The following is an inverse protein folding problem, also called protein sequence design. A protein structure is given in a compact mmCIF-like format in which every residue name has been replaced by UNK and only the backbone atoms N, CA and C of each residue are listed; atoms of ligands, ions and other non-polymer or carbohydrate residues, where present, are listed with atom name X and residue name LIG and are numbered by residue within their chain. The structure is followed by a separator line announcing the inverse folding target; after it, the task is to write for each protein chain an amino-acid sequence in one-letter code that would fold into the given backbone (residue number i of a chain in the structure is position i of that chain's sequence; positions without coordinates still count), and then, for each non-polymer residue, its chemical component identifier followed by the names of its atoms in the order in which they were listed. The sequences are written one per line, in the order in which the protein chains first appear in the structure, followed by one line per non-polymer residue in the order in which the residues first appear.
data_IF_527146385408
#
_entry.id   IF_527146385408
#
_cell.length_a   1.000
_cell.length_b   1.000
_cell.length_c   1.000
_cell.angle_alpha   90.00
_cell.angle_beta   90.00
_cell.angle_gamma   90.00
#
_symmetry.space_group_name_H-M   'P 1'
#
loop_
_entity.id
_entity.type
_entity.pdbx_description
1 polymer ?
#
# COMPACT_ATOMS: atom_id res chain seq x y z
N UNK A 1 -38.76 -1.78 -58.14
CA UNK A 1 -38.42 -2.93 -58.60
C UNK A 1 -37.51 -3.99 -59.04
N UNK A 2 -37.02 -4.94 -58.26
CA UNK A 2 -35.92 -5.53 -57.60
C UNK A 2 -34.53 -4.79 -57.44
N UNK A 3 -34.10 -4.82 -56.23
CA UNK A 3 -32.76 -4.33 -55.60
C UNK A 3 -31.99 -5.54 -55.56
N UNK A 4 -30.65 -5.51 -55.79
CA UNK A 4 -29.90 -6.52 -56.64
C UNK A 4 -28.94 -6.78 -54.83
N UNK A 5 -28.73 -7.84 -54.83
CA UNK A 5 -27.85 -8.77 -53.68
C UNK A 5 -26.88 -8.95 -53.82
N UNK A 6 -25.78 -8.12 -53.57
CA UNK A 6 -24.34 -8.96 -54.04
C UNK A 6 -23.65 -9.69 -52.49
N UNK A 7 -23.54 -11.26 -52.72
CA UNK A 7 -23.41 -12.22 -51.59
C UNK A 7 -22.03 -12.59 -52.09
N UNK A 8 -20.66 -11.75 -51.43
CA UNK A 8 -19.40 -12.42 -52.10
C UNK A 8 -18.81 -12.94 -49.97
N UNK A 9 -18.39 -13.96 -50.77
CA UNK A 9 -16.94 -15.17 -50.49
C UNK A 9 -16.69 -15.03 -48.70
N UNK A 10 -16.99 -16.71 -48.21
CA UNK A 10 -16.55 -16.66 -47.21
C UNK A 10 -15.20 -17.10 -47.21
N UNK A 11 -13.95 -16.21 -46.05
CA UNK A 11 -12.91 -16.49 -45.63
C UNK A 11 -12.67 -16.95 -44.45
N UNK A 12 -12.66 -18.65 -44.52
CA UNK A 12 -11.80 -19.25 -43.12
C UNK A 12 -10.88 -18.66 -42.40
N UNK A 13 -11.02 -18.50 -40.71
CA UNK A 13 -10.00 -17.86 -40.32
C UNK A 13 -10.68 -18.69 -39.21
N UNK A 14 -9.69 -19.65 -38.80
CA UNK A 14 -9.78 -20.51 -37.40
C UNK A 14 -10.59 -20.10 -36.23
N UNK A 15 -11.37 -20.96 -35.83
CA UNK A 15 -12.04 -21.03 -33.66
C UNK A 15 -10.75 -20.69 -33.07
N UNK A 16 -11.31 -19.36 -32.45
CA UNK A 16 -10.99 -19.70 -30.82
C UNK A 16 -9.94 -20.54 -30.18
N UNK A 17 -8.51 -20.07 -30.22
CA UNK A 17 -7.99 -20.26 -29.08
C UNK A 17 -8.66 -20.29 -28.24
N UNK A 18 -9.00 -21.95 -27.17
CA UNK A 18 -9.27 -22.21 -26.06
C UNK A 18 -9.06 -21.60 -24.53
N UNK A 19 -9.33 -20.48 -23.91
CA UNK A 19 -8.50 -20.48 -22.75
C UNK A 19 -8.60 -21.82 -21.77
N UNK A 20 -7.45 -22.31 -20.94
CA UNK A 20 -7.72 -23.02 -20.12
C UNK A 20 -8.45 -22.57 -18.97
N UNK A 21 -8.86 -23.40 -18.53
CA UNK A 21 -9.72 -23.74 -17.22
C UNK A 21 -9.85 -22.63 -16.71
N UNK A 22 -10.94 -22.11 -15.88
CA UNK A 22 -11.46 -20.85 -15.32
C UNK A 22 -12.44 -21.42 -13.78
N UNK A 23 -12.21 -22.17 -13.87
CA UNK A 23 -13.35 -23.26 -12.72
C UNK A 23 -12.98 -24.16 -11.77
N UNK A 24 -11.51 -24.75 -11.72
CA UNK A 24 -11.10 -25.86 -10.75
C UNK A 24 -10.06 -25.35 -9.58
N UNK A 25 -10.68 -25.09 -8.40
CA UNK A 25 -9.54 -24.98 -7.06
C UNK A 25 -8.27 -25.79 -7.33
N UNK A 26 -7.18 -24.97 -7.68
CA UNK A 26 -5.47 -25.35 -7.47
C UNK A 26 -5.52 -26.73 -6.83
N UNK A 27 -4.33 -27.23 -6.56
CA UNK A 27 -3.89 -28.10 -5.20
C UNK A 27 -3.81 -27.70 -4.07
N UNK A 28 -2.94 -26.33 -3.61
CA UNK A 28 -2.73 -25.77 -2.58
C UNK A 28 -3.95 -25.41 -2.20
N UNK A 29 -4.84 -24.85 -3.16
CA UNK A 29 -5.77 -24.14 -2.31
C UNK A 29 -6.96 -24.97 -1.88
N UNK A 30 -6.96 -26.63 -2.41
CA UNK A 30 -7.65 -27.37 -2.01
C UNK A 30 -6.84 -27.90 -0.58
N UNK A 31 -5.83 -27.54 -0.33
CA UNK A 31 -4.93 -28.31 1.03
C UNK A 31 -5.28 -27.46 1.72
N UNK A 32 -5.32 -26.34 1.73
CA UNK A 32 -5.73 -24.92 2.60
C UNK A 32 -7.53 -24.86 3.08
N UNK A 33 -8.15 -25.32 2.04
CA UNK A 33 -9.19 -25.01 1.90
C UNK A 33 -9.68 -26.79 3.45
N UNK A 34 -9.12 -27.84 3.01
CA UNK A 34 -9.57 -28.74 4.09
C UNK A 34 -9.26 -28.63 5.34
N UNK A 35 -7.52 -27.70 5.39
CA UNK A 35 -7.22 -27.49 7.28
C UNK A 35 -8.04 -26.44 7.20
N UNK A 36 -8.10 -25.71 6.44
CA UNK A 36 -9.59 -23.89 7.08
C UNK A 36 -10.61 -24.85 7.56
N UNK A 37 -11.58 -26.23 6.40
CA UNK A 37 -12.75 -27.05 6.81
C UNK A 37 -12.58 -27.26 8.42
N UNK A 38 -11.90 -27.69 9.10
CA UNK A 38 -11.75 -28.66 10.71
C UNK A 38 -11.27 -27.63 11.65
N UNK A 39 -10.43 -26.19 11.60
CA UNK A 39 -9.76 -25.40 12.38
C UNK A 39 -10.05 -23.76 11.89
N UNK A 40 -10.35 -23.31 12.55
CA UNK A 40 -9.62 -21.56 12.29
C UNK A 40 -8.15 -21.52 12.09
N UNK A 41 -7.58 -20.97 11.04
CA UNK A 41 -6.70 -20.68 10.68
C UNK A 41 -6.25 -19.48 9.83
N UNK A 42 -5.08 -18.75 10.18
CA UNK A 42 -4.72 -18.29 9.20
C UNK A 42 -3.73 -18.31 7.64
N UNK A 43 -4.11 -18.65 7.13
CA UNK A 43 -3.49 -18.81 5.96
C UNK A 43 -3.08 -17.81 5.11
N UNK A 44 -1.74 -18.04 5.22
CA UNK A 44 -0.43 -17.25 4.78
C UNK A 44 0.09 -17.53 2.93
N UNK A 45 -0.23 -16.81 2.44
CA UNK A 45 0.14 -17.22 0.86
C UNK A 45 0.23 -16.07 0.06
N UNK A 46 0.81 -15.94 -1.11
CA UNK A 46 1.63 -15.01 -1.74
C UNK A 46 0.52 -14.27 -2.43
N UNK A 47 -0.16 -12.92 -2.89
CA UNK A 47 -1.10 -12.01 -3.32
C UNK A 47 -1.50 -12.56 -4.75
N UNK A 48 -0.45 -13.68 -5.39
CA UNK A 48 -0.68 -14.24 -6.44
C UNK A 48 -1.67 -16.13 -6.31
N UNK A 49 -1.48 -16.09 -4.64
CA UNK A 49 -1.71 -17.53 -4.25
C UNK A 49 -3.53 -17.84 -4.59
N UNK A 50 -4.07 -17.00 -4.82
CA UNK A 50 -5.68 -17.05 -4.61
C UNK A 50 -6.23 -17.10 -3.54
N UNK A 51 -6.18 -16.77 -2.56
CA UNK A 51 -6.88 -16.42 -0.85
C UNK A 51 -8.55 -16.44 -1.06
N UNK A 52 -8.64 -15.17 -2.17
CA UNK A 52 -10.14 -15.24 -2.24
C UNK A 52 -11.02 -16.85 -2.60
N UNK A 53 -10.35 -17.38 -3.48
CA UNK A 53 -10.99 -18.49 -3.88
C UNK A 53 -11.26 -19.61 -3.13
N UNK A 54 -10.29 -19.62 -1.68
CA UNK A 54 -10.33 -20.56 -0.95
C UNK A 54 -11.52 -20.10 0.34
N UNK A 55 -11.66 -18.83 0.30
CA UNK A 55 -12.72 -17.47 1.07
C UNK A 55 -14.12 -18.67 -0.12
N UNK A 56 -13.95 -18.22 -0.77
CA UNK A 56 -15.43 -18.71 -1.81
C UNK A 56 -15.45 -20.18 -1.65
N UNK A 57 -14.48 -21.03 -1.66
CA UNK A 57 -15.08 -22.58 -1.66
C UNK A 57 -15.36 -22.81 0.07
N UNK A 58 -14.80 -21.98 1.00
CA UNK A 58 -15.30 -22.00 2.54
C UNK A 58 -16.75 -21.59 2.57
N UNK A 59 -17.56 -20.29 2.02
CA UNK A 59 -18.74 -19.75 2.04
C UNK A 59 -19.44 -21.00 1.07
N UNK A 60 -19.15 -21.58 0.01
CA UNK A 60 -19.75 -22.63 -0.62
C UNK A 60 -20.58 -23.79 0.25
N UNK A 61 -19.07 -24.09 0.89
CA UNK A 61 -19.29 -25.59 2.00
C UNK A 61 -19.97 -25.74 3.12
N UNK A 62 -20.39 -23.91 4.04
CA UNK A 62 -21.23 -23.75 4.74
C UNK A 62 -23.00 -23.67 4.26
N UNK A 63 -22.72 -22.83 2.87
CA UNK A 63 -24.20 -23.09 2.39
C UNK A 63 -24.68 -24.31 2.05
N UNK A 64 -23.66 -25.07 1.67
CA UNK A 64 -25.16 -26.63 1.05
C UNK A 64 -25.30 -27.05 2.41
N UNK A 65 -25.08 -27.38 3.67
CA UNK A 65 -25.74 -28.17 4.70
C UNK A 65 -26.92 -27.05 5.28
N UNK A 66 -27.29 -26.24 5.19
CA UNK A 66 -28.20 -25.34 5.44
C UNK A 66 -29.92 -25.38 5.08
N UNK A 67 -29.34 -25.83 4.03
CA UNK A 67 -31.55 -26.23 3.74
C UNK A 67 -31.64 -27.36 4.54
N UNK A 68 -30.81 -27.88 5.54
CA UNK A 68 -31.76 -28.52 6.85
C UNK A 68 -32.25 -27.89 8.06
N UNK A 69 -33.49 -26.95 8.19
CA UNK A 69 -34.47 -26.92 9.21
C UNK A 69 -33.35 -26.15 10.49
N UNK A 70 -33.75 -25.05 10.53
CA UNK A 70 -33.69 -24.15 11.87
C UNK A 70 -31.79 -23.19 11.83
N UNK A 71 -32.59 -21.66 11.59
CA UNK A 71 -31.35 -20.97 11.18
C UNK A 71 -30.79 -20.60 10.18
N UNK A 72 -30.95 -19.45 9.17
CA UNK A 72 -29.90 -18.50 8.48
C UNK A 72 -28.75 -18.31 9.14
N UNK A 73 -27.82 -18.99 8.46
CA UNK A 73 -26.39 -18.36 9.12
C UNK A 73 -25.88 -17.49 8.53
N UNK A 74 -25.30 -16.22 9.12
CA UNK A 74 -24.56 -15.03 8.24
C UNK A 74 -23.18 -15.17 7.83
N UNK A 75 -22.33 -14.93 7.21
CA UNK A 75 -21.36 -14.56 6.71
C UNK A 75 -20.72 -13.56 6.82
N UNK A 76 -19.59 -13.18 6.80
CA UNK A 76 -19.10 -11.97 7.35
C UNK A 76 -17.64 -11.97 6.62
N UNK A 77 -17.81 -10.92 5.45
CA UNK A 77 -16.26 -10.68 4.74
C UNK A 77 -15.61 -9.44 5.23
N UNK A 78 -14.41 -9.17 5.72
CA UNK A 78 -13.62 -8.01 6.39
C UNK A 78 -12.38 -8.09 5.34
N UNK A 79 -12.80 -6.41 4.76
CA UNK A 79 -11.22 -6.02 3.78
C UNK A 79 -10.89 -4.69 4.90
N UNK A 80 -9.66 -4.41 4.92
CA UNK A 80 -9.44 -3.05 5.53
C UNK A 80 -9.63 -1.54 4.79
N UNK A 81 -10.09 -2.04 3.54
CA UNK A 81 -9.98 -0.96 2.72
C UNK A 81 -11.31 -0.83 1.23
N UNK A 82 -11.66 0.19 1.54
CA UNK A 82 -13.01 0.45 0.54
C UNK A 82 -12.66 -0.14 -0.61
N UNK A 83 -11.75 -0.10 -1.38
CA UNK A 83 -11.34 -0.67 -2.55
C UNK A 83 -11.27 -2.04 -2.24
N UNK A 84 -10.85 -2.61 -1.27
CA UNK A 84 -10.27 -3.88 -1.74
C UNK A 84 -12.22 -4.43 -0.98
N UNK A 85 -12.88 -4.04 -0.55
CA UNK A 85 -14.11 -4.71 0.21
C UNK A 85 -15.20 -4.84 -1.54
N UNK A 86 -14.81 -3.80 -2.21
CA UNK A 86 -15.47 -3.68 -3.41
C UNK A 86 -14.70 -5.01 -4.33
N UNK A 87 -13.92 -5.26 -4.51
CA UNK A 87 -13.12 -6.58 -4.75
C UNK A 87 -13.39 -7.69 -4.79
N UNK A 88 -13.46 -7.72 -3.31
CA UNK A 88 -13.57 -8.65 -2.88
C UNK A 88 -15.62 -9.08 -3.10
N UNK A 89 -16.61 -8.57 -2.92
CA UNK A 89 -17.68 -8.31 -2.90
C UNK A 89 -18.04 -8.72 -4.58
N UNK A 90 -17.49 -8.07 -5.59
CA UNK A 90 -17.57 -8.63 -6.85
C UNK A 90 -17.22 -9.96 -7.22
N UNK A 91 -15.85 -10.42 -6.65
CA UNK A 91 -15.86 -11.87 -6.75
C UNK A 91 -16.28 -12.78 -6.18
N UNK A 92 -16.80 -12.83 -5.07
CA UNK A 92 -17.81 -13.39 -3.97
C UNK A 92 -18.93 -13.45 -5.14
N UNK A 93 -19.69 -12.44 -5.21
CA UNK A 93 -21.03 -12.41 -5.82
C UNK A 93 -20.92 -13.18 -7.36
N UNK A 94 -20.08 -12.85 -8.28
CA UNK A 94 -19.59 -13.64 -9.50
C UNK A 94 -19.36 -15.04 -9.08
N UNK A 95 -18.83 -15.32 -8.35
CA UNK A 95 -18.61 -17.22 -8.11
C UNK A 95 -19.88 -17.73 -6.92
N UNK A 96 -20.63 -17.23 -6.10
CA UNK A 96 -21.78 -17.79 -5.51
C UNK A 96 -23.16 -17.59 -6.41
N UNK A 97 -24.37 -18.03 -6.11
CA UNK A 97 -25.26 -17.66 -5.80
C UNK A 97 -25.84 -16.97 -4.85
N UNK A 98 -25.16 -16.65 -3.85
CA UNK A 98 -26.06 -16.31 -2.48
C UNK A 98 -26.45 -14.84 -2.51
N UNK A 99 -27.32 -14.21 -1.95
CA UNK A 99 -27.42 -12.64 -1.68
C UNK A 99 -26.02 -11.74 -0.73
N UNK A 100 -25.31 -11.13 -1.76
CA UNK A 100 -24.47 -10.56 -0.83
C UNK A 100 -24.35 -9.05 -1.47
N UNK A 101 -24.23 -8.76 -0.32
CA UNK A 101 -24.48 -7.25 -0.20
C UNK A 101 -22.75 -6.50 0.35
N UNK A 102 -22.70 -5.17 0.39
CA UNK A 102 -21.25 -4.47 0.90
C UNK A 102 -21.68 -3.01 1.44
N UNK A 103 -20.49 -3.08 2.52
CA UNK A 103 -20.74 -2.14 3.07
C UNK A 103 -19.50 -1.21 3.66
N UNK A 104 -19.60 0.43 3.50
CA UNK A 104 -18.11 0.96 3.96
C UNK A 104 -18.43 2.72 4.23
N UNK A 105 -17.68 3.22 4.95
CA UNK A 105 -18.41 4.54 5.21
C UNK A 105 -19.22 5.35 4.52
N UNK A 106 -18.88 5.23 3.31
CA UNK A 106 -19.58 6.00 2.28
C UNK A 106 -21.19 5.98 2.33
N UNK A 107 -21.59 4.50 1.95
CA UNK A 107 -22.66 4.05 2.09
C UNK A 107 -23.65 4.53 2.94
N UNK A 108 -23.49 5.42 3.86
CA UNK A 108 -24.36 6.15 4.80
C UNK A 108 -24.82 5.31 5.59
N UNK A 109 -24.27 4.39 5.97
CA UNK A 109 -24.50 3.34 7.32
C UNK A 109 -24.91 3.68 8.93
N UNK A 110 -23.79 4.91 8.64
CA UNK A 110 -24.08 5.02 9.75
C UNK A 110 -25.03 6.11 10.62
N UNK A 111 -26.04 6.52 9.71
CA UNK A 111 -27.33 6.88 10.00
C UNK A 111 -28.76 5.87 10.22
N UNK A 112 -28.22 4.32 10.00
CA UNK A 112 -29.41 3.33 9.81
C UNK A 112 -29.87 2.91 11.09
N UNK A 113 -30.83 2.77 11.35
CA UNK A 113 -31.26 2.44 12.51
C UNK A 113 -31.43 0.57 12.75
N UNK A 114 -31.75 -0.09 14.04
CA UNK A 114 -32.09 -1.23 14.07
C UNK A 114 -32.82 -2.28 12.82
N UNK A 115 -34.33 -1.49 12.67
CA UNK A 115 -34.62 -1.88 11.49
C UNK A 115 -34.48 -2.30 9.91
N UNK A 116 -33.57 -1.00 9.99
CA UNK A 116 -32.31 -1.33 8.32
C UNK A 116 -31.49 -2.59 8.77
N UNK A 117 -30.68 -2.87 9.42
CA UNK A 117 -29.46 -3.41 9.94
C UNK A 117 -30.33 -5.12 10.21
N UNK A 118 -31.86 -4.66 10.47
CA UNK A 118 -32.59 -6.21 10.83
C UNK A 118 -33.11 -7.13 9.26
N UNK A 119 -33.24 -5.70 8.82
CA UNK A 119 -33.35 -6.11 7.30
C UNK A 119 -32.47 -6.87 5.79
N UNK A 120 -31.32 -6.07 6.45
CA UNK A 120 -30.20 -6.32 5.46
C UNK A 120 -29.77 -8.07 6.06
N UNK A 121 -29.67 -7.83 7.56
CA UNK A 121 -29.01 -9.47 7.73
C UNK A 121 -30.23 -10.55 7.61
N UNK A 122 -30.96 -9.92 7.09
CA UNK A 122 -32.48 -10.75 6.65
C UNK A 122 -32.14 -11.47 5.33
N UNK A 123 -32.16 -10.38 4.57
CA UNK A 123 -32.02 -10.29 3.06
C UNK A 123 -30.84 -10.88 2.41
N UNK A 124 -29.63 -10.63 3.13
CA UNK A 124 -28.63 -11.44 2.75
C UNK A 124 -27.83 -12.83 3.57
N UNK A 125 -26.98 -13.41 2.49
CA UNK A 125 -26.49 -14.64 3.10
C UNK A 125 -25.18 -14.12 3.72
N UNK A 126 -24.57 -13.06 2.84
CA UNK A 126 -22.95 -12.84 3.12
C UNK A 126 -23.06 -11.69 3.41
N UNK A 127 -22.29 -10.62 4.07
CA UNK A 127 -22.05 -9.39 4.33
C UNK A 127 -20.79 -8.91 4.02
N UNK A 128 -19.91 -8.31 3.01
CA UNK A 128 -18.86 -7.60 2.56
C UNK A 128 -18.01 -6.10 3.50
N UNK A 129 -17.57 -6.48 4.40
CA UNK A 129 -17.46 -4.87 4.71
C UNK A 129 -15.93 -4.34 5.37
N UNK A 130 -16.01 -3.25 5.65
CA UNK A 130 -14.86 -2.61 6.71
C UNK A 130 -14.73 -3.13 7.69
N UNK A 131 -14.23 -2.99 8.92
CA UNK A 131 -13.86 -3.79 9.97
C UNK A 131 -14.68 -2.49 10.95
N UNK A 132 -14.36 -1.45 10.47
CA UNK A 132 -14.95 -0.45 11.54
C UNK A 132 -16.43 -0.50 11.62
N UNK A 133 -17.14 -0.61 10.17
CA UNK A 133 -18.62 -0.88 10.11
C UNK A 133 -18.83 -2.02 10.98
N UNK A 134 -18.03 -2.99 10.88
CA UNK A 134 -19.02 -4.05 11.67
C UNK A 134 -18.69 -4.01 13.34
N UNK A 135 -17.25 -2.94 13.83
CA UNK A 135 -17.33 -3.19 14.83
C UNK A 135 -18.37 -2.20 15.66
N UNK A 136 -19.05 -1.05 14.82
CA UNK A 136 -19.88 -0.10 15.40
C UNK A 136 -21.19 -0.84 15.25
N UNK A 137 -21.22 -1.45 14.37
CA UNK A 137 -22.71 -2.10 14.36
C UNK A 137 -22.75 -3.65 15.31
N UNK A 138 -21.66 -3.83 15.97
CA UNK A 138 -21.39 -4.52 16.85
C UNK A 138 -21.48 -3.87 18.45
N UNK A 139 -20.97 -2.52 18.59
CA UNK A 139 -20.74 -1.95 19.82
C UNK A 139 -22.63 -1.57 19.98
N UNK A 140 -23.25 -1.12 18.79
CA UNK A 140 -24.12 -0.84 19.08
C UNK A 140 -25.26 -1.58 19.33
N UNK A 141 -25.02 -2.45 18.94
CA UNK A 141 -26.13 -3.90 19.71
C UNK A 141 -26.80 -4.39 18.48
N UNK A 142 -26.28 -3.71 17.20
CA UNK A 142 -27.50 -4.08 15.73
C UNK A 142 -27.02 -5.56 15.01
N UNK A 143 -26.33 -6.36 15.58
CA UNK A 143 -25.92 -7.57 14.87
C UNK A 143 -25.20 -8.20 15.94
N UNK A 144 -25.45 -9.43 16.35
CA UNK A 144 -24.51 -10.45 17.40
C UNK A 144 -24.28 -11.18 16.66
N UNK A 145 -22.56 -11.56 17.20
CA UNK A 145 -21.71 -12.53 16.50
C UNK A 145 -22.20 -14.35 16.59
N UNK A 146 -23.24 -14.22 17.63
CA UNK A 146 -23.52 -15.18 17.94
C UNK A 146 -24.69 -16.66 16.88
N UNK A 147 -25.12 -15.28 15.25
CA UNK A 147 -25.71 -15.64 14.62
C UNK A 147 -25.03 -15.78 13.29
N UNK A 148 -23.64 -15.41 13.38
CA UNK A 148 -22.65 -15.57 12.43
C UNK A 148 -21.63 -17.34 12.38
N UNK A 149 -21.63 -18.07 11.20
CA UNK A 149 -20.76 -18.84 11.38
C UNK A 149 -19.86 -18.75 11.25
N UNK A 150 -19.11 -17.77 9.69
CA UNK A 150 -18.19 -17.62 9.20
C UNK A 150 -17.31 -16.12 9.41
N UNK A 151 -16.55 -16.00 10.11
CA UNK A 151 -16.02 -14.26 9.32
C UNK A 151 -14.44 -14.90 8.88
N UNK A 152 -14.61 -14.47 7.84
CA UNK A 152 -13.42 -14.47 7.05
C UNK A 152 -12.61 -12.94 6.99
N UNK A 153 -11.37 -12.70 7.11
CA UNK A 153 -10.63 -11.66 7.85
C UNK A 153 -9.21 -11.38 6.84
N UNK A 154 -9.52 -10.70 5.39
CA UNK A 154 -8.29 -10.33 5.14
C UNK A 154 -7.45 -9.20 5.39
N UNK A 155 -5.85 -9.69 4.76
CA UNK A 155 -4.93 -8.61 5.45
C UNK A 155 -4.86 -8.71 7.08
N UNK A 156 -5.08 -9.61 7.64
CA UNK A 156 -5.56 -10.09 9.47
C UNK A 156 -4.52 -9.94 9.67
N UNK A 157 -3.27 -9.29 9.39
CA UNK A 157 -1.92 -8.99 9.98
C UNK A 157 -1.88 -7.76 10.46
N UNK A 158 -3.38 -7.14 10.10
CA UNK A 158 -3.61 -6.10 10.73
C UNK A 158 -4.49 -5.84 12.29
N UNK A 159 -4.98 -7.12 12.42
CA UNK A 159 -5.42 -7.37 13.43
C UNK A 159 -4.54 -7.35 15.05
N UNK A 160 -3.98 -6.23 15.09
CA UNK A 160 -2.87 -5.86 16.18
C UNK A 160 -3.28 -4.38 17.00
N UNK A 161 -3.15 -4.05 18.01
CA UNK A 161 -2.99 -2.73 18.65
C UNK A 161 -4.43 -2.49 18.94
N UNK A 162 -4.80 -1.32 18.20
CA UNK A 162 -6.40 -0.35 18.75
C UNK A 162 -6.89 -0.67 16.72
N UNK A 163 -6.53 -1.66 16.33
CA UNK A 163 -6.93 -1.57 14.64
C UNK A 163 -7.97 -1.93 15.05
N UNK A 164 -8.99 -1.81 14.04
CA UNK A 164 -10.64 -2.13 14.54
C UNK A 164 -10.81 -4.00 14.35
N UNK A 165 -9.63 -4.63 13.61
CA UNK A 165 -10.09 -5.84 13.63
C UNK A 165 -9.49 -6.38 15.05
N UNK A 166 -8.37 -5.90 15.49
CA UNK A 166 -8.05 -6.43 17.23
C UNK A 166 -9.40 -6.37 18.23
N UNK A 167 -10.05 -5.01 17.97
CA UNK A 167 -11.24 -4.85 18.62
C UNK A 167 -12.20 -5.50 18.70
N UNK A 168 -12.56 -5.95 17.28
CA UNK A 168 -13.63 -6.95 16.80
C UNK A 168 -13.57 -7.93 18.05
N UNK A 169 -12.36 -8.36 17.53
CA UNK A 169 -11.78 -10.28 18.28
C UNK A 169 -11.91 -9.60 19.61
N UNK A 170 -11.05 -8.90 20.75
CA UNK A 170 -11.22 -8.56 21.80
C UNK A 170 -12.48 -8.05 22.77
N UNK A 171 -13.19 -7.67 22.14
CA UNK A 171 -14.27 -6.63 22.91
C UNK A 171 -15.45 -7.66 22.78
N UNK A 172 -15.70 -8.51 21.38
CA UNK A 172 -16.77 -8.98 20.96
C UNK A 172 -16.44 -10.63 20.97
N UNK A 173 -15.34 -11.12 20.06
CA UNK A 173 -15.65 -12.65 19.68
C UNK A 173 -15.15 -13.22 20.63
N UNK A 174 -13.95 -13.14 21.78
CA UNK A 174 -13.29 -13.92 22.29
C UNK A 174 -14.23 -13.55 24.01
N UNK A 175 -15.19 -12.81 24.08
CA UNK A 175 -16.29 -12.95 24.94
C UNK A 175 -17.87 -13.57 24.62
N UNK A 176 -17.53 -14.16 23.46
CA UNK A 176 -18.92 -14.55 22.76
C UNK A 176 -18.80 -16.55 23.15
N UNK A 177 -20.10 -16.92 23.50
CA UNK A 177 -20.04 -18.00 24.03
C UNK A 177 -20.16 -19.01 22.84
N UNK A 178 -21.11 -18.33 21.38
CA UNK A 178 -21.00 -19.23 20.61
C UNK A 178 -19.88 -18.55 19.81
N UNK A 179 -18.81 -18.76 19.08
CA UNK A 179 -17.97 -17.68 18.38
C UNK A 179 -18.47 -18.71 16.50
N UNK A 180 -18.27 -17.40 16.09
CA UNK A 180 -17.91 -18.05 14.68
C UNK A 180 -16.51 -18.28 14.04
N UNK A 181 -16.67 -19.43 13.16
CA UNK A 181 -15.09 -19.56 12.73
C UNK A 181 -14.46 -18.90 12.04
N UNK A 182 -13.60 -18.53 12.11
CA UNK A 182 -12.36 -17.74 11.63
C UNK A 182 -11.74 -18.53 10.27
N UNK A 183 -11.48 -17.39 9.26
CA UNK A 183 -10.64 -18.03 8.38
C UNK A 183 -10.34 -16.61 8.08
N UNK A 184 -8.59 -16.60 8.62
CA UNK A 184 -7.27 -14.77 8.15
C UNK A 184 -6.87 -15.64 7.49
N UNK A 185 -6.90 -14.57 6.19
CA UNK A 185 -5.80 -14.63 4.82
C UNK A 185 -4.46 -13.20 5.46
N UNK A 186 -3.50 -13.76 5.00
CA UNK A 186 -2.38 -12.52 4.64
C UNK A 186 -1.53 -12.59 3.56
N UNK A 187 -0.61 -12.35 3.24
CA UNK A 187 0.67 -12.55 2.54
C UNK A 187 1.54 -12.61 3.63
N UNK A 188 2.11 -11.39 4.44
CA UNK A 188 2.46 -11.82 5.58
C UNK A 188 2.49 -11.66 6.99
N UNK A 189 2.57 -12.88 7.86
CA UNK A 189 1.82 -12.48 8.90
C UNK A 189 2.82 -11.32 10.02
N UNK A 190 4.12 -11.10 10.05
CA UNK A 190 4.99 -10.12 10.26
C UNK A 190 4.57 -9.18 9.86
N UNK A 191 4.27 -8.14 10.77
CA UNK A 191 4.22 -6.76 10.33
C UNK A 191 5.64 -6.17 10.40
N UNK A 192 6.18 -5.31 9.46
CA UNK A 192 7.41 -4.95 9.02
C UNK A 192 7.86 -3.71 9.88
N UNK A 193 7.04 -2.96 10.64
CA UNK A 193 7.30 -1.43 11.67
C UNK A 193 7.73 -2.67 12.94
N UNK A 194 8.74 -2.98 12.80
CA UNK A 194 9.05 -3.69 14.63
C UNK A 194 10.28 -4.88 14.61
N UNK A 195 9.77 -5.64 13.61
CA UNK A 195 10.87 -7.19 13.29
C UNK A 195 12.10 -7.03 13.25
N UNK A 196 13.07 -6.60 14.31
CA UNK A 196 14.32 -5.80 14.41
C UNK A 196 15.59 -7.07 14.52
N UNK A 197 14.39 -8.54 14.79
CA UNK A 197 15.01 -9.79 15.06
C UNK A 197 14.20 -10.93 14.87
N UNK A 198 14.66 -12.29 14.92
CA UNK A 198 13.66 -13.14 14.65
C UNK A 198 13.23 -14.16 15.75
N UNK A 199 13.25 -13.54 17.25
CA UNK A 199 12.39 -13.58 17.95
C UNK A 199 11.33 -12.59 18.17
N UNK A 200 11.10 -11.51 17.56
CA UNK A 200 10.47 -10.70 17.30
C UNK A 200 9.38 -10.75 16.65
N UNK A 201 9.93 -11.79 15.39
CA UNK A 201 9.06 -12.14 14.29
C UNK A 201 7.95 -13.49 14.93
N UNK A 202 8.61 -14.42 15.56
CA UNK A 202 7.64 -15.35 16.80
C UNK A 202 7.02 -14.73 17.44
N UNK A 203 7.02 -13.89 18.51
CA UNK A 203 6.22 -13.27 19.40
C UNK A 203 5.25 -12.30 18.52
N UNK A 204 5.46 -11.69 17.39
CA UNK A 204 4.32 -11.14 16.60
C UNK A 204 3.26 -12.42 15.64
N UNK A 205 3.68 -12.88 15.48
CA UNK A 205 3.51 -14.74 15.05
C UNK A 205 2.32 -15.20 16.37
N UNK A 206 3.10 -15.16 17.38
CA UNK A 206 2.28 -15.72 18.62
C UNK A 206 1.39 -14.98 18.98
N UNK A 207 1.20 -13.80 18.97
CA UNK A 207 0.44 -12.38 19.10
C UNK A 207 -0.52 -12.43 18.20
N UNK A 208 -0.66 -12.70 17.06
CA UNK A 208 -1.54 -12.73 16.14
C UNK A 208 -2.66 -14.06 16.19
N UNK A 209 -2.16 -15.37 16.31
CA UNK A 209 -2.74 -16.48 16.55
C UNK A 209 -3.53 -16.16 17.62
N UNK A 210 -2.99 -15.88 18.88
CA UNK A 210 -3.74 -15.50 20.07
C UNK A 210 -5.07 -14.80 19.88
N UNK A 211 -4.97 -13.92 19.37
CA UNK A 211 -5.74 -12.31 18.61
C UNK A 211 -6.54 -12.97 17.83
N UNK A 212 -6.23 -13.80 16.74
CA UNK A 212 -7.47 -14.27 15.63
C UNK A 212 -7.93 -15.51 16.53
N UNK A 213 -7.63 -16.13 17.59
CA UNK A 213 -8.16 -17.52 17.91
C UNK A 213 -7.88 -18.61 16.60
N UNK A 214 -6.66 -18.31 15.69
CA UNK A 214 -6.62 -19.00 14.55
C UNK A 214 -4.89 -20.06 15.27
N UNK A 215 -4.33 -20.80 14.11
CA UNK A 215 -3.73 -21.28 13.48
C UNK A 215 -2.73 -20.68 12.58
N UNK A 216 -1.28 -20.61 11.93
CA UNK A 216 -1.20 -19.75 11.06
C UNK A 216 -0.64 -21.32 10.52
N UNK A 217 -0.72 -21.39 9.08
CA UNK A 217 -0.59 -22.33 7.91
C UNK A 217 -0.34 -21.96 6.67
N UNK A 218 0.91 -22.28 6.97
CA UNK A 218 2.25 -21.92 5.56
C UNK A 218 1.99 -23.30 4.44
N UNK A 219 1.97 -23.04 2.82
CA UNK A 219 2.10 -24.14 2.59
C UNK A 219 3.37 -24.97 2.06
N UNK A 220 3.71 -25.91 2.48
CA UNK A 220 5.33 -26.46 2.97
C UNK A 220 5.64 -26.80 1.01
N UNK A 221 5.38 -26.73 0.01
CA UNK A 221 5.25 -27.17 -0.86
C UNK A 221 5.27 -26.14 -2.12
N UNK A 222 5.92 -25.52 -2.16
CA UNK A 222 5.97 -23.95 -2.79
C UNK A 222 6.74 -24.62 -4.19
N UNK A 223 6.59 -25.68 -4.55
CA UNK A 223 7.28 -25.73 -6.32
C UNK A 223 5.98 -25.75 -6.97
N UNK A 224 4.69 -26.24 -6.78
CA UNK A 224 3.66 -25.87 -7.58
C UNK A 224 3.14 -24.89 -7.56
N UNK A 225 3.66 -23.55 -6.76
CA UNK A 225 3.62 -22.53 -6.38
C UNK A 225 3.82 -21.66 -7.61
N UNK A 226 5.15 -21.83 -7.37
CA UNK A 226 6.52 -21.42 -8.33
C UNK A 226 6.32 -21.68 -10.11
N UNK A 227 5.37 -22.68 -10.55
CA UNK A 227 5.05 -23.05 -12.03
C UNK A 227 3.78 -21.76 -11.91
N UNK A 228 3.24 -20.70 -11.32
CA UNK A 228 1.98 -19.90 -11.31
C UNK A 228 2.63 -18.63 -10.86
N UNK A 229 3.27 -18.40 -10.21
CA UNK A 229 3.84 -17.41 -9.50
C UNK A 229 4.97 -16.76 -10.21
N UNK A 230 5.00 -15.70 -11.23
CA UNK A 230 6.56 -15.23 -11.42
C UNK A 230 7.57 -14.86 -10.30
N UNK A 231 8.37 -15.44 -9.63
CA UNK A 231 9.28 -15.07 -8.26
C UNK A 231 10.70 -14.57 -9.33
N UNK A 232 10.62 -13.08 -8.64
CA UNK A 232 11.86 -11.89 -9.08
C UNK A 232 12.90 -12.55 -8.92
N UNK A 233 13.79 -12.66 -9.23
CA UNK A 233 15.47 -13.08 -8.97
C UNK A 233 16.18 -11.91 -8.51
N UNK A 234 16.05 -12.44 -6.54
CA UNK A 234 17.11 -11.06 -6.24
C UNK A 234 18.42 -11.09 -6.33
N UNK A 235 19.22 -10.12 -6.34
CA UNK A 235 20.37 -10.05 -6.62
C UNK A 235 20.87 -8.91 -5.91
N UNK A 236 21.98 -9.24 -5.20
CA UNK A 236 22.57 -8.29 -4.13
C UNK A 236 23.73 -8.16 -4.71
N UNK A 237 24.05 -6.63 -5.07
CA UNK A 237 25.26 -5.84 -5.82
C UNK A 237 25.99 -4.98 -4.63
N UNK A 238 26.88 -5.62 -3.94
CA UNK A 238 27.76 -5.15 -3.11
C UNK A 238 28.55 -4.52 -3.96
N UNK A 239 28.73 -2.88 -3.43
CA UNK A 239 29.65 -1.76 -4.02
C UNK A 239 30.49 -1.47 -2.59
N UNK A 240 32.16 -1.29 -3.16
CA UNK A 240 32.78 -1.26 -2.42
C UNK A 240 32.36 0.68 -1.99
N UNK A 241 32.22 1.18 -0.25
CA UNK A 241 32.76 2.36 -0.46
C UNK A 241 33.39 3.34 -1.31
N UNK A 242 32.61 5.16 -1.55
CA UNK A 242 32.87 5.67 -2.56
C UNK A 242 34.93 6.06 -1.66
N UNK A 243 35.78 5.76 -2.43
CA UNK A 243 37.04 6.23 -1.64
C UNK A 243 37.08 7.67 -1.53
N UNK A 244 35.80 8.22 -2.04
CA UNK A 244 35.85 10.13 -1.72
C UNK A 244 35.70 10.27 -0.57
N UNK A 245 36.75 11.33 0.11
CA UNK A 245 36.81 12.05 0.75
C UNK A 245 35.89 13.04 1.33
N UNK A 246 34.72 13.40 1.37
CA UNK A 246 33.40 14.10 1.22
C UNK A 246 33.92 14.91 2.41
N UNK A 247 34.51 14.97 3.70
CA UNK A 247 34.60 15.95 4.51
C UNK A 247 35.01 16.99 4.11
N UNK A 248 35.95 17.61 3.22
CA UNK A 248 36.55 18.63 2.97
C UNK A 248 35.13 19.45 1.96
N UNK A 249 34.68 18.94 1.32
CA UNK A 249 33.00 19.19 0.65
C UNK A 249 32.12 19.95 1.26
N UNK A 250 31.81 18.66 2.49
CA UNK A 250 30.85 19.26 3.25
C UNK A 250 31.26 20.24 4.09
N UNK A 251 32.44 20.55 4.64
CA UNK A 251 33.19 21.65 5.27
C UNK A 251 33.08 22.92 4.24
N UNK A 252 33.37 22.91 2.90
CA UNK A 252 32.91 24.48 2.47
C UNK A 252 31.43 24.78 2.00
N UNK A 253 30.48 23.55 2.05
CA UNK A 253 29.19 23.74 1.83
C UNK A 253 28.34 24.26 3.28
N UNK A 254 28.51 23.50 4.55
CA UNK A 254 28.35 24.12 5.67
C UNK A 254 29.35 25.32 5.78
N UNK A 255 30.20 25.90 5.52
CA UNK A 255 30.33 27.32 5.23
C UNK A 255 29.53 28.16 4.71
N UNK A 256 28.73 27.77 3.19
CA UNK A 256 28.33 28.42 2.29
C UNK A 256 26.46 28.73 2.86
N UNK A 257 26.34 27.53 3.81
CA UNK A 257 25.34 27.24 4.20
C UNK A 257 24.68 28.38 5.59
N UNK A 258 26.11 28.49 6.37
CA UNK A 258 26.27 29.51 7.40
C UNK A 258 26.16 31.20 7.00
N UNK A 259 26.28 31.01 6.03
CA UNK A 259 26.54 32.18 5.53
C UNK A 259 25.28 32.94 4.73
N UNK A 260 24.73 31.92 4.51
CA UNK A 260 23.37 32.36 4.08
C UNK A 260 22.13 32.44 4.52
N UNK A 261 22.15 31.59 5.67
CA UNK A 261 21.25 31.45 6.88
C UNK A 261 21.84 32.56 8.20
N UNK A 262 22.92 32.98 8.63
CA UNK A 262 22.93 34.52 9.03
C UNK A 262 22.03 35.56 8.15
N UNK A 263 22.56 35.54 6.43
CA UNK A 263 22.05 36.66 5.88
C UNK A 263 20.44 36.54 5.84
N UNK A 264 19.94 35.64 6.20
CA UNK A 264 18.13 35.69 5.53
C UNK A 264 18.05 36.07 7.24
N UNK A 265 18.56 35.63 8.77
CA UNK A 265 18.43 35.83 10.12
C UNK A 265 18.40 37.85 10.26
N UNK A 266 19.47 38.14 9.20
CA UNK A 266 19.35 39.57 9.63
C UNK A 266 18.24 40.22 8.43
N UNK A 267 17.98 39.67 7.48
CA UNK A 267 16.56 40.25 7.02
C UNK A 267 15.35 40.10 7.46
N UNK A 268 14.87 38.82 8.34
CA UNK A 268 14.12 38.70 8.84
C UNK A 268 14.13 39.05 10.11
N UNK A 269 14.90 39.67 11.02
CA UNK A 269 15.00 40.80 11.84
C UNK A 269 14.35 42.01 11.75
N UNK A 270 15.32 42.44 10.16
CA UNK A 270 14.49 44.14 9.68
C UNK A 270 13.34 44.15 9.68
N UNK A 271 12.78 42.73 9.45
CA UNK A 271 11.40 42.89 8.93
C UNK A 271 10.09 42.75 9.96
N UNK A 272 10.43 42.02 11.11
CA UNK A 272 9.95 41.74 12.43
C UNK A 272 9.02 43.21 13.06
N UNK A 273 9.33 44.40 12.34
CA UNK A 273 8.55 45.51 12.64
C UNK A 273 7.33 45.41 12.05
N UNK A 274 6.66 45.39 11.44
CA UNK A 274 5.55 45.05 11.06
C UNK A 274 4.28 44.26 9.94
N UNK A 275 4.77 42.91 10.36
CA UNK A 275 3.32 41.83 9.98
C UNK A 275 3.67 40.27 10.47
N UNK A 276 2.85 39.82 10.73
CA UNK A 276 3.23 38.37 10.55
C UNK A 276 2.77 37.00 10.14
N UNK A 277 2.36 37.73 8.74
CA UNK A 277 2.33 37.06 7.41
C UNK A 277 3.81 36.61 6.83
N UNK A 278 4.52 37.70 6.75
CA UNK A 278 5.36 37.52 6.67
C UNK A 278 6.65 36.90 7.30
N UNK A 279 6.90 36.80 8.40
CA UNK A 279 7.46 36.03 9.02
C UNK A 279 7.22 34.46 8.92
N UNK A 280 6.18 33.89 8.78
CA UNK A 280 5.93 33.02 8.10
C UNK A 280 6.48 32.11 6.74
N UNK A 281 6.38 33.35 5.50
CA UNK A 281 7.12 33.01 4.41
C UNK A 281 8.64 33.13 4.67
N UNK A 282 9.24 33.78 5.49
CA UNK A 282 10.64 33.39 5.62
C UNK A 282 11.10 32.59 6.30
N UNK A 283 10.05 31.50 7.65
CA UNK A 283 10.19 30.20 8.03
C UNK A 283 10.22 29.31 7.13
N UNK A 284 9.02 29.59 6.38
CA UNK A 284 8.89 28.49 5.36
C UNK A 284 10.07 28.12 4.45
N UNK A 285 10.68 29.28 3.68
CA UNK A 285 11.77 29.44 2.83
C UNK A 285 13.38 29.24 3.98
N UNK A 286 13.48 29.21 5.42
CA UNK A 286 14.80 28.88 5.55
C UNK A 286 14.32 27.34 6.07
N UNK A 287 13.16 26.30 6.34
CA UNK A 287 12.45 25.20 6.49
C UNK A 287 12.88 24.84 5.07
N UNK A 288 12.79 24.76 3.97
CA UNK A 288 12.80 25.05 2.64
C UNK A 288 14.58 24.35 2.28
N UNK A 289 15.06 25.90 2.93
CA UNK A 289 16.74 25.77 2.21
C UNK A 289 17.40 24.56 3.05
N UNK A 290 17.03 24.57 4.70
CA UNK A 290 17.23 23.73 5.27
C UNK A 290 16.90 22.16 4.74
N UNK A 291 16.19 21.77 4.11
CA UNK A 291 15.99 20.41 3.54
C UNK A 291 16.18 20.27 2.56
N UNK A 292 17.07 21.47 1.83
CA UNK A 292 17.50 21.09 0.35
C UNK A 292 19.55 20.96 0.71
N UNK A 293 19.88 21.64 1.93
CA UNK A 293 20.59 22.03 2.54
C UNK A 293 21.39 19.84 2.96
N UNK A 294 20.08 19.35 3.57
CA UNK A 294 20.18 18.02 4.07
C UNK A 294 20.28 16.95 2.83
N UNK A 295 19.47 17.29 2.01
CA UNK A 295 19.30 16.23 0.69
C UNK A 295 20.52 16.20 0.24
N UNK A 296 21.45 17.62 -0.25
CA UNK A 296 22.38 17.70 -0.83
C UNK A 296 23.53 16.65 -0.16
N UNK A 297 23.38 16.70 1.16
CA UNK A 297 24.58 15.81 2.12
C UNK A 297 24.65 14.37 1.88
N UNK A 298 22.95 14.20 1.80
CA UNK A 298 22.47 12.51 1.87
C UNK A 298 23.23 12.40 0.48
N UNK A 299 22.98 13.00 -0.36
CA UNK A 299 23.39 12.32 -2.03
C UNK A 299 24.68 12.59 -1.71
N UNK A 300 25.57 13.34 -1.48
CA UNK A 300 27.08 13.09 -1.46
C UNK A 300 28.14 11.90 -0.84
N UNK A 301 27.04 11.66 0.55
CA UNK A 301 26.98 10.35 1.34
C UNK A 301 26.69 9.40 0.64
N UNK A 302 25.32 9.02 0.32
CA UNK A 302 24.87 8.09 -0.16
C UNK A 302 24.94 7.34 -1.57
N UNK A 303 24.90 8.60 -2.30
CA UNK A 303 25.46 7.94 -3.71
C UNK A 303 26.31 8.94 -4.47
N UNK A 304 27.03 9.74 -3.99
CA UNK A 304 28.45 10.27 -4.72
C UNK A 304 27.96 11.63 -5.47
N UNK A 305 29.04 12.34 -5.73
CA UNK A 305 29.74 13.65 -6.16
C UNK A 305 28.54 13.75 -7.25
N UNK A 306 28.38 13.03 -8.19
CA UNK A 306 27.57 13.47 -9.57
C UNK A 306 25.90 13.69 -8.73
N UNK A 307 25.16 12.34 -8.12
CA UNK A 307 23.66 12.49 -7.73
C UNK A 307 23.84 13.70 -6.37
N UNK A 308 24.93 14.24 -6.11
CA UNK A 308 24.67 15.83 -5.09
C UNK A 308 24.86 16.76 -6.25
N UNK A 309 25.48 16.71 -7.48
CA UNK A 309 25.34 17.85 -8.20
C UNK A 309 24.18 18.40 -8.82
N UNK A 310 23.63 17.20 -9.45
CA UNK A 310 22.00 16.80 -9.93
C UNK A 310 21.26 17.46 -8.95
N UNK A 311 21.58 16.95 -7.58
CA UNK A 311 20.44 17.23 -6.61
C UNK A 311 20.75 18.50 -6.65
N UNK A 312 21.76 19.57 -6.37
CA UNK A 312 21.62 21.32 -6.58
C UNK A 312 21.15 21.58 -7.53
N UNK A 313 21.14 20.80 -9.08
CA UNK A 313 20.44 21.64 -9.86
C UNK A 313 18.97 21.69 -9.76
N UNK A 314 18.27 20.22 -9.33
CA UNK A 314 16.92 19.93 -9.38
C UNK A 314 16.58 21.20 -8.20
N UNK A 315 17.20 21.37 -7.02
CA UNK A 315 16.45 22.45 -5.99
C UNK A 315 16.93 23.76 -6.56
N UNK A 316 17.40 24.02 -7.91
CA UNK A 316 17.85 25.25 -8.29
C UNK A 316 16.52 25.64 -9.03
N UNK A 317 15.87 24.54 -9.66
CA UNK A 317 14.99 24.85 -10.84
C UNK A 317 13.86 24.48 -9.93
N UNK A 318 13.93 24.03 -8.54
CA UNK A 318 12.55 24.79 -7.74
C UNK A 318 12.37 25.75 -7.38
N UNK A 319 12.95 26.71 -7.20
CA UNK A 319 13.34 27.95 -6.23
C UNK A 319 11.89 28.89 -6.29
N UNK A 320 11.60 29.35 -5.76
CA UNK A 320 10.22 30.28 -5.84
C UNK A 320 10.04 31.25 -6.92
N UNK A 321 9.26 31.51 -6.77
CA UNK A 321 8.61 32.42 -8.40
C UNK A 321 8.50 33.43 -7.62
N UNK A 322 9.47 34.75 -8.21
CA UNK A 322 8.99 35.94 -7.23
C UNK A 322 8.65 37.11 -7.55
N UNK A 323 8.10 36.97 -8.92
CA UNK A 323 7.33 38.03 -9.45
C UNK A 323 6.54 39.09 -8.63
N UNK A 324 5.81 38.06 -7.64
CA UNK A 324 4.73 39.29 -7.03
C UNK A 324 4.96 39.76 -5.58
N UNK A 325 6.15 39.16 -5.55
CA UNK A 325 6.75 39.10 -3.62
C UNK A 325 7.27 40.69 -3.09
N UNK A 326 7.17 40.74 -2.47
CA UNK A 326 8.28 42.01 -1.78
C UNK A 326 9.44 42.31 -1.75
N UNK A 327 10.48 43.30 -1.81
CA UNK A 327 11.42 43.50 -2.26
C UNK A 327 12.63 42.50 -0.85
N UNK A 328 12.47 42.22 0.72
CA UNK A 328 13.29 41.50 1.34
C UNK A 328 12.57 39.94 1.46
N UNK A 329 11.66 39.86 0.41
CA UNK A 329 11.24 38.06 0.13
C UNK A 329 12.18 38.14 -0.82
N UNK A 330 12.29 38.45 -2.23
CA UNK A 330 12.94 38.46 -3.25
C UNK A 330 14.65 38.63 -2.58
N UNK A 331 15.10 39.52 -2.03
CA UNK A 331 16.25 39.33 -1.58
C UNK A 331 16.51 37.82 -0.98
N UNK A 332 15.65 37.64 0.03
CA UNK A 332 15.76 36.12 0.55
C UNK A 332 15.82 35.49 0.07
N UNK A 333 15.53 34.97 -1.38
CA UNK A 333 15.22 33.77 -2.37
C UNK A 333 16.52 34.12 -3.00
N UNK A 334 16.66 35.04 -3.09
CA UNK A 334 18.62 35.43 -3.81
C UNK A 334 18.90 34.53 -2.94
N UNK A 335 19.37 34.94 -1.81
CA UNK A 335 20.29 34.48 -0.81
C UNK A 335 20.52 32.82 -1.35
N UNK A 336 19.59 32.05 -1.47
CA UNK A 336 18.86 30.64 -1.31
C UNK A 336 19.45 30.53 -2.88
N UNK A 337 19.03 30.99 -3.39
CA UNK A 337 20.09 31.35 -5.16
C UNK A 337 21.47 31.47 -4.92
N UNK A 338 21.75 32.10 -4.79
CA UNK A 338 23.03 32.42 -4.36
C UNK A 338 24.02 31.15 -3.69
N UNK A 339 23.48 30.70 -2.30
CA UNK A 339 24.24 29.70 -1.81
C UNK A 339 24.05 28.36 -2.88
N UNK A 340 22.83 28.31 -3.07
CA UNK A 340 22.88 26.98 -4.11
C UNK A 340 23.71 26.96 -5.61
N UNK A 341 23.99 28.29 -5.80
CA UNK A 341 24.83 28.41 -6.79
C UNK A 341 26.46 28.23 -6.49
N UNK A 342 27.14 28.62 -5.41
CA UNK A 342 28.27 28.27 -4.77
C UNK A 342 28.54 26.67 -4.09
N UNK A 343 27.57 25.92 -4.08
CA UNK A 343 27.27 24.57 -4.04
C UNK A 343 27.85 23.90 -4.86
N UNK A 344 26.72 24.48 -6.22
CA UNK A 344 27.22 23.82 -7.43
C UNK A 344 28.23 23.72 -7.85
N UNK A 345 29.59 25.08 -7.77
CA UNK A 345 30.55 25.37 -8.19
C UNK A 345 31.51 24.09 -7.34
N UNK A 346 31.37 24.34 -5.94
CA UNK A 346 32.37 23.31 -4.84
C UNK A 346 32.10 22.36 -5.58
N UNK A 347 30.76 21.58 -5.73
CA UNK A 347 30.55 20.26 -6.28
C UNK A 347 31.62 20.23 -7.41
N UNK A 348 31.13 20.76 -8.39
CA UNK A 348 31.33 20.52 -9.84
C UNK A 348 32.81 20.85 -9.91
N UNK A 349 33.88 21.62 -9.29
CA UNK A 349 35.00 21.72 -9.05
C UNK A 349 35.57 20.35 -8.89
N UNK A 350 35.18 19.65 -7.78
CA UNK A 350 35.60 18.37 -7.34
C UNK A 350 35.00 16.99 -8.45
N UNK A 351 34.33 17.49 -9.59
CA UNK A 351 33.94 16.39 -10.83
C UNK A 351 35.18 16.32 -11.58
N UNK A 352 35.36 14.43 -11.74
CA UNK A 352 36.49 14.77 -12.55
C UNK A 352 36.22 15.44 -14.01
N UNK A 353 37.22 15.74 -14.87
CA UNK A 353 37.40 17.01 -15.83
C UNK A 353 36.59 15.70 -17.15
N UNK A 354 36.50 14.87 -17.20
CA UNK A 354 35.60 13.64 -18.62
C UNK A 354 34.65 14.11 -18.28
N UNK A 355 33.53 14.69 -16.92
CA UNK A 355 32.03 14.26 -16.94
C UNK A 355 31.45 15.61 -17.25
N UNK A 356 31.98 16.48 -17.59
CA UNK A 356 31.20 17.84 -17.35
C UNK A 356 30.74 18.28 -19.15
N UNK A 357 31.84 17.26 -20.12
CA UNK A 357 31.20 17.06 -21.47
C UNK A 357 30.33 16.09 -22.04
N UNK A 358 29.89 15.45 -21.55
CA UNK A 358 28.77 14.54 -22.03
C UNK A 358 27.09 15.26 -22.51
N UNK A 359 27.13 16.47 -21.79
CA UNK A 359 25.52 17.02 -22.52
C UNK A 359 25.75 17.16 -23.96
N UNK A 360 26.22 16.91 -24.99
CA UNK A 360 26.04 16.53 -26.38
C UNK A 360 25.53 14.86 -26.40
N UNK A 361 24.20 15.10 -26.58
CA UNK A 361 23.36 13.99 -27.15
C UNK A 361 24.05 13.67 -28.14
N UNK A 362 24.77 12.33 -28.88
CA UNK A 362 24.04 12.17 -30.00
C UNK A 362 22.81 11.62 -30.18
N UNK A 363 22.00 12.41 -31.33
CA UNK A 363 20.83 11.85 -31.69
C UNK A 363 20.94 10.82 -32.86
N UNK A 364 21.28 9.97 -32.73
CA UNK A 364 21.63 8.90 -33.68
C UNK A 364 21.15 7.58 -32.41
N UNK A 365 19.89 6.94 -32.84
CA UNK A 365 19.12 5.77 -32.35
C UNK A 365 19.86 5.02 -33.61
N UNK A 366 20.92 4.18 -33.83
CA UNK A 366 21.22 2.87 -34.90
C UNK A 366 19.91 2.10 -34.78
N UNK A 367 19.30 1.92 -35.82
CA UNK A 367 18.85 0.68 -36.12
C UNK A 367 19.60 -0.36 -36.38
N UNK A 368 19.16 -1.67 -35.16
CA UNK A 368 19.44 -3.18 -35.66
C UNK A 368 18.43 -3.86 -36.18
N UNK A 369 18.41 -4.35 -37.34
CA UNK A 369 17.68 -5.36 -37.59
C UNK A 369 17.69 -6.66 -36.81
N UNK A 370 16.49 -7.50 -36.88
CA UNK A 370 16.25 -8.45 -36.39
C UNK A 370 16.93 -9.50 -36.24
#
# INVERSE_FOLDING_TARGET
MVSISDDHTKNHHPSSSSNPDHSSPRGHQLQVHEVAKRRNIIAVLDTSGGKIMIAVMLIKDLVQPINSIDKKKLIIFLAPTVHLVNQQFDYIKFHTSLDVEQYYGDKGVNEWNSECWEKEIKEHDVLVMTPQILLDVLRNALLSLEMVSLMIIDECHHATGNHPYAKIMKEFYHKSNNKPKIFGMTASPVVSKGALSNNDCVDQISELENVMDCMIYTIEDMIEMETYVPTAKESCRFFDPTRFCSLGLKAMIAASWLKMDASLLTLQGSIQTSYTEMDDKFKALLKRSSNDYAKILDCLDDLGLICAYEAVKVCLENIPDTKEECEAYKEGVLQCKRFLNEVLQIIGESLPLGILCCNSYPTSFGSHPI
#
